data_IF_136978955988
#
_entry.id   IF_136978955988
#
_cell.length_a   1.000
_cell.length_b   1.000
_cell.length_c   1.000
_cell.angle_alpha   90.00
_cell.angle_beta   90.00
_cell.angle_gamma   90.00
#
_symmetry.space_group_name_H-M   'P 1'
#
loop_
_entity.id
_entity.type
_entity.pdbx_description
1 polymer ?
#
# COMPACT_ATOMS: atom_id res chain seq x y z
N UNK A 1 -163.73 84.51 -0.95
CA UNK A 1 -163.56 84.88 1.04
C UNK A 1 -162.71 85.57 0.96
N UNK A 2 -162.45 86.89 1.40
CA UNK A 2 -161.65 88.33 0.80
C UNK A 2 -160.51 88.22 2.17
N UNK A 3 -159.78 88.36 2.54
CA UNK A 3 -158.30 87.74 1.94
C UNK A 3 -157.06 87.45 3.31
N UNK A 4 -155.97 87.06 3.33
CA UNK A 4 -154.89 86.49 3.83
C UNK A 4 -154.66 87.67 4.54
N UNK A 5 -155.05 87.39 5.90
CA UNK A 5 -154.13 88.13 6.93
C UNK A 5 -152.56 87.72 7.48
N UNK A 6 -152.11 88.78 8.37
CA UNK A 6 -150.59 89.15 8.17
C UNK A 6 -150.29 87.51 9.45
N UNK A 7 -151.17 87.12 10.07
CA UNK A 7 -151.25 86.25 10.78
C UNK A 7 -150.76 84.15 10.12
N UNK A 8 -151.34 84.41 8.86
CA UNK A 8 -150.88 82.71 8.10
C UNK A 8 -149.52 83.25 7.43
N UNK A 9 -149.05 84.08 7.21
CA UNK A 9 -147.24 84.32 6.73
C UNK A 9 -146.40 84.09 8.01
N UNK A 10 -146.77 84.82 8.61
CA UNK A 10 -146.37 84.96 10.68
C UNK A 10 -145.95 82.98 10.41
N UNK A 11 -147.17 82.32 10.53
CA UNK A 11 -147.52 81.05 11.11
C UNK A 11 -146.23 80.34 9.68
N UNK A 12 -146.30 80.35 8.24
CA UNK A 12 -145.83 79.74 7.15
C UNK A 12 -144.29 79.91 8.12
N UNK A 13 -143.60 81.23 8.16
CA UNK A 13 -142.26 81.94 8.64
C UNK A 13 -142.01 80.76 9.50
N UNK A 14 -142.57 80.87 10.62
CA UNK A 14 -142.08 80.18 12.29
C UNK A 14 -143.03 78.64 11.35
N UNK A 15 -143.12 77.69 10.54
CA UNK A 15 -142.99 76.75 10.22
C UNK A 15 -141.91 76.28 9.44
N UNK A 16 -141.45 77.40 8.64
CA UNK A 16 -140.26 77.47 7.58
C UNK A 16 -138.58 76.89 9.06
N UNK A 17 -138.55 78.10 9.66
CA UNK A 17 -138.21 77.85 10.81
C UNK A 17 -137.68 76.84 11.50
N UNK A 18 -138.69 76.12 11.70
CA UNK A 18 -138.97 74.80 12.84
C UNK A 18 -138.50 73.56 11.77
N UNK A 19 -138.81 73.45 10.21
CA UNK A 19 -138.66 72.65 9.83
C UNK A 19 -136.98 72.91 9.66
N UNK A 20 -136.59 73.78 9.02
CA UNK A 20 -134.92 74.16 8.96
C UNK A 20 -134.39 73.62 10.22
N UNK A 21 -134.32 74.29 11.69
CA UNK A 21 -133.91 73.85 12.82
C UNK A 21 -134.25 71.86 13.01
N UNK A 22 -135.29 71.29 12.13
CA UNK A 22 -135.16 69.71 12.20
C UNK A 22 -133.85 69.60 11.48
N UNK A 23 -134.12 69.70 10.48
CA UNK A 23 -133.27 69.55 9.12
C UNK A 23 -131.62 70.02 9.33
N UNK A 24 -131.57 71.04 10.81
CA UNK A 24 -130.29 71.60 11.14
C UNK A 24 -129.55 71.60 12.33
N UNK A 25 -130.30 70.98 13.30
CA UNK A 25 -129.84 70.86 14.41
C UNK A 25 -129.23 69.71 15.04
N UNK A 26 -128.36 69.62 15.70
CA UNK A 26 -127.87 68.41 16.19
C UNK A 26 -126.90 67.37 15.36
N UNK A 27 -125.81 67.15 14.95
CA UNK A 27 -125.09 66.28 15.39
C UNK A 27 -124.72 64.73 14.59
N UNK A 28 -124.10 64.87 13.13
CA UNK A 28 -123.67 64.37 12.54
C UNK A 28 -122.86 63.98 11.54
N UNK A 29 -121.85 64.72 11.69
CA UNK A 29 -120.74 65.24 10.82
C UNK A 29 -119.30 63.76 11.26
N UNK A 30 -119.96 62.52 11.91
CA UNK A 30 -119.04 61.28 11.51
C UNK A 30 -119.88 60.09 10.92
N UNK A 31 -120.50 60.29 10.22
CA UNK A 31 -121.13 58.67 9.79
C UNK A 31 -121.66 58.91 8.23
N UNK A 32 -122.55 59.76 7.95
CA UNK A 32 -123.54 60.16 6.74
C UNK A 32 -123.13 61.64 6.27
N UNK A 33 -122.79 61.10 4.68
CA UNK A 33 -121.76 61.90 4.19
C UNK A 33 -122.96 63.21 3.82
N UNK A 34 -122.17 64.88 3.05
CA UNK A 34 -122.90 65.61 2.57
C UNK A 34 -123.69 65.61 1.74
N UNK A 35 -124.30 64.45 0.78
CA UNK A 35 -125.34 64.78 -0.16
C UNK A 35 -126.67 64.36 0.54
N UNK A 36 -127.51 64.26 1.94
CA UNK A 36 -128.34 64.04 2.16
C UNK A 36 -129.02 65.15 2.95
N UNK A 37 -127.74 66.11 3.10
CA UNK A 37 -128.17 67.36 4.30
C UNK A 37 -128.77 68.58 2.94
N UNK A 38 -128.08 68.42 1.23
CA UNK A 38 -128.77 69.27 0.68
C UNK A 38 -130.12 68.62 0.01
N UNK A 39 -130.42 67.70 0.07
CA UNK A 39 -131.74 67.42 -0.29
C UNK A 39 -132.66 67.99 0.78
N UNK A 40 -132.54 67.13 1.88
CA UNK A 40 -133.48 67.68 2.63
C UNK A 40 -133.78 69.47 2.88
N UNK A 41 -133.08 70.00 2.77
CA UNK A 41 -133.14 71.88 2.60
C UNK A 41 -133.85 71.77 1.74
N UNK A 42 -133.29 70.92 -0.10
CA UNK A 42 -134.00 71.81 -0.87
C UNK A 42 -135.78 71.48 -0.86
N UNK A 43 -136.62 70.29 -0.13
CA UNK A 43 -137.42 70.04 -0.24
C UNK A 43 -138.15 71.21 0.80
N UNK A 44 -137.75 71.54 2.02
CA UNK A 44 -138.36 72.90 3.27
C UNK A 44 -138.83 74.13 1.74
N UNK A 45 -138.04 74.34 1.22
CA UNK A 45 -138.00 75.52 0.71
C UNK A 45 -139.33 75.59 -0.61
N UNK A 46 -139.13 74.14 -1.50
CA UNK A 46 -140.15 73.86 -2.37
C UNK A 46 -141.74 74.06 -1.42
N UNK A 47 -141.78 73.89 -0.59
CA UNK A 47 -143.29 73.41 0.29
C UNK A 47 -143.31 75.12 0.69
N UNK A 48 -142.83 75.85 1.20
CA UNK A 48 -143.21 77.57 1.68
C UNK A 48 -143.31 77.79 0.05
N UNK A 49 -142.52 78.01 -0.64
CA UNK A 49 -143.06 78.24 -2.02
C UNK A 49 -144.23 77.98 -2.71
N UNK A 50 -144.78 76.87 -2.54
CA UNK A 50 -146.39 76.71 -3.23
C UNK A 50 -147.27 77.17 -2.11
N UNK A 51 -147.05 77.40 -1.16
CA UNK A 51 -147.89 78.21 -0.44
C UNK A 51 -148.18 79.38 -0.50
N UNK A 52 -147.23 80.32 -0.57
CA UNK A 52 -146.53 81.29 -1.24
C UNK A 52 -147.53 81.79 -2.37
N UNK A 53 -147.14 80.68 -3.48
CA UNK A 53 -148.07 81.30 -4.62
C UNK A 53 -149.85 80.78 -4.68
N UNK A 54 -149.79 79.72 -3.75
CA UNK A 54 -151.22 79.78 -3.69
C UNK A 54 -151.91 81.15 -2.40
N UNK A 55 -151.34 81.63 -1.79
CA UNK A 55 -151.58 82.63 -0.89
C UNK A 55 -151.85 83.80 -1.99
N UNK A 56 -150.90 84.20 -2.88
CA UNK A 56 -151.06 85.24 -4.17
C UNK A 56 -151.61 84.91 -4.77
N UNK A 57 -152.41 83.93 -5.40
CA UNK A 57 -153.09 83.63 -6.46
C UNK A 57 -154.24 83.93 -5.81
N UNK A 58 -155.01 83.69 -4.71
CA UNK A 58 -156.35 83.98 -4.12
C UNK A 58 -156.20 85.62 -3.95
N UNK A 59 -155.81 86.16 -3.58
CA UNK A 59 -155.93 87.77 -4.11
C UNK A 59 -155.77 88.40 -5.81
N UNK A 60 -155.06 87.80 -6.87
CA UNK A 60 -154.53 87.84 -7.95
C UNK A 60 -154.40 86.96 -8.24
N UNK A 61 -155.32 86.12 -9.32
CA UNK A 61 -154.62 85.04 -10.09
C UNK A 61 -153.59 85.17 -11.55
N UNK A 62 -153.75 86.93 -11.66
CA UNK A 62 -152.35 87.45 -12.71
C UNK A 62 -151.16 87.16 -11.68
N UNK A 63 -151.04 87.71 -10.56
CA UNK A 63 -149.56 88.06 -9.85
C UNK A 63 -149.53 86.49 -8.97
N UNK A 64 -150.64 85.40 -8.99
CA UNK A 64 -150.08 84.24 -8.84
C UNK A 64 -149.54 83.29 -9.99
N UNK A 65 -150.32 83.24 -11.12
CA UNK A 65 -149.46 83.20 -12.52
C UNK A 65 -148.25 83.58 -12.59
N UNK A 66 -147.61 85.07 -12.33
CA UNK A 66 -146.25 85.87 -12.67
C UNK A 66 -145.40 84.87 -11.71
N UNK A 67 -146.10 84.66 -10.33
CA UNK A 67 -145.09 84.16 -9.16
C UNK A 67 -144.67 82.28 -9.69
N UNK A 68 -145.66 82.01 -9.97
CA UNK A 68 -145.42 80.42 -11.41
C UNK A 68 -144.68 80.56 -12.26
N UNK A 69 -145.26 81.42 -13.02
CA UNK A 69 -143.63 81.65 -13.78
C UNK A 69 -142.57 81.88 -14.15
N UNK A 70 -142.11 82.53 -12.86
CA UNK A 70 -141.18 82.81 -12.52
C UNK A 70 -140.06 81.85 -12.07
N UNK A 71 -141.20 81.18 -10.94
CA UNK A 71 -140.51 80.14 -10.40
C UNK A 71 -140.36 78.48 -11.10
N UNK A 72 -141.31 78.42 -12.80
CA UNK A 72 -141.02 77.61 -13.78
C UNK A 72 -140.05 78.11 -14.58
N UNK A 73 -140.16 79.15 -14.86
CA UNK A 73 -138.42 80.02 -15.45
C UNK A 73 -137.05 80.07 -14.66
N UNK A 74 -137.67 79.94 -13.48
CA UNK A 74 -136.24 79.11 -12.16
C UNK A 74 -135.70 77.94 -12.31
N UNK A 75 -136.88 77.32 -12.55
CA UNK A 75 -136.56 75.98 -12.81
C UNK A 75 -136.53 75.37 -14.28
N UNK A 76 -136.47 75.90 -14.88
CA UNK A 76 -136.29 76.02 -16.30
C UNK A 76 -134.69 76.68 -16.51
N UNK A 77 -134.60 77.46 -15.87
CA UNK A 77 -132.61 77.98 -15.28
C UNK A 77 -132.19 76.75 -14.53
N UNK A 78 -132.94 75.65 -14.07
CA UNK A 78 -132.09 74.62 -13.43
C UNK A 78 -132.31 73.43 -13.75
N UNK A 79 -132.19 73.56 -15.24
CA UNK A 79 -131.98 72.81 -16.40
C UNK A 79 -131.16 72.96 -16.93
N UNK A 80 -129.65 72.02 -16.74
CA UNK A 80 -129.06 72.01 -17.74
C UNK A 80 -128.29 70.62 -17.61
N UNK A 81 -128.33 69.87 -18.74
CA UNK A 81 -127.81 68.76 -19.30
C UNK A 81 -126.07 69.06 -18.97
N UNK A 82 -125.47 67.51 -18.60
CA UNK A 82 -124.09 67.31 -18.22
C UNK A 82 -123.69 66.86 -17.01
N UNK A 83 -124.13 67.30 -15.75
CA UNK A 83 -123.42 67.13 -14.58
C UNK A 83 -123.80 65.98 -14.10
N UNK A 84 -124.76 64.74 -13.92
CA UNK A 84 -124.90 64.09 -12.50
C UNK A 84 -124.42 62.17 -12.93
N UNK A 85 -123.91 62.42 -14.16
CA UNK A 85 -122.50 61.15 -13.79
C UNK A 85 -121.56 61.01 -13.16
N UNK A 86 -120.68 61.76 -13.44
CA UNK A 86 -119.29 61.62 -12.65
C UNK A 86 -119.14 61.53 -11.50
N UNK A 87 -119.74 62.12 -10.41
CA UNK A 87 -119.82 61.89 -9.04
C UNK A 87 -119.48 60.84 -8.30
N UNK A 88 -120.54 59.77 -9.02
CA UNK A 88 -121.09 58.58 -8.46
C UNK A 88 -119.81 57.66 -8.94
N UNK A 89 -119.20 57.44 -10.07
CA UNK A 89 -118.27 56.61 -10.37
C UNK A 89 -117.00 57.04 -9.61
N UNK A 90 -116.96 58.33 -9.40
CA UNK A 90 -115.51 58.71 -9.21
C UNK A 90 -115.36 58.31 -7.95
N UNK A 91 -116.26 58.41 -6.80
CA UNK A 91 -116.12 58.06 -5.52
C UNK A 91 -116.40 56.54 -5.12
N UNK A 92 -116.21 55.91 -5.95
CA UNK A 92 -116.16 54.21 -6.58
C UNK A 92 -114.71 53.80 -6.14
N UNK A 93 -113.97 54.83 -7.95
CA UNK A 93 -113.12 54.54 -8.00
C UNK A 93 -111.90 54.39 -7.62
N UNK A 94 -111.82 55.97 -6.76
CA UNK A 94 -110.68 56.34 -6.10
C UNK A 94 -110.37 55.18 -4.55
N UNK A 95 -111.38 54.40 -3.99
CA UNK A 95 -110.67 53.55 -3.01
C UNK A 95 -110.27 52.32 -3.53
N UNK A 96 -110.92 51.32 -4.68
CA UNK A 96 -110.16 50.90 -5.63
C UNK A 96 -108.58 51.21 -6.13
N UNK A 97 -108.44 52.28 -6.70
CA UNK A 97 -106.87 52.82 -7.30
C UNK A 97 -106.34 52.69 -5.89
N UNK A 98 -106.36 53.08 -4.86
CA UNK A 98 -106.12 53.31 -3.51
C UNK A 98 -105.28 52.08 -3.01
N UNK A 99 -106.11 50.67 -3.12
CA UNK A 99 -106.11 49.33 -2.65
C UNK A 99 -105.18 48.64 -3.61
N UNK A 100 -104.96 49.12 -5.27
CA UNK A 100 -104.17 48.29 -5.85
C UNK A 100 -102.85 49.36 -6.29
N UNK A 101 -102.80 50.54 -5.63
CA UNK A 101 -101.84 51.38 -5.57
C UNK A 101 -100.64 50.77 -3.92
N UNK A 102 -101.52 50.81 -3.06
CA UNK A 102 -101.15 49.97 -1.81
C UNK A 102 -100.21 48.92 -2.10
N UNK A 103 -101.35 47.80 -2.49
CA UNK A 103 -100.56 45.99 -2.74
C UNK A 103 -99.01 46.50 -3.95
N UNK A 104 -99.23 47.78 -5.00
CA UNK A 104 -97.86 47.50 -5.78
C UNK A 104 -96.97 48.03 -5.03
N UNK A 105 -97.30 48.97 -3.74
CA UNK A 105 -96.41 50.43 -3.00
C UNK A 105 -95.68 48.65 -2.04
N UNK A 106 -96.42 48.04 -1.56
CA UNK A 106 -95.75 47.00 -0.60
C UNK A 106 -95.05 45.61 -1.55
N UNK A 107 -95.62 45.48 -2.42
CA UNK A 107 -94.79 44.77 -3.43
C UNK A 107 -93.19 45.29 -3.75
N UNK A 108 -93.46 46.71 -4.04
CA UNK A 108 -92.45 47.34 -4.17
C UNK A 108 -91.24 47.40 -2.97
N UNK A 109 -91.85 47.68 -1.98
CA UNK A 109 -91.25 47.52 -0.39
C UNK A 109 -90.23 46.15 -0.27
N UNK A 110 -91.16 45.64 -0.37
CA UNK A 110 -90.41 43.98 -0.32
C UNK A 110 -89.29 43.63 -1.34
N UNK A 111 -89.55 43.99 -2.69
CA UNK A 111 -88.57 43.86 -3.66
C UNK A 111 -87.26 44.93 -3.46
N UNK A 112 -87.67 46.09 -2.70
CA UNK A 112 -86.62 46.85 -2.50
C UNK A 112 -85.90 46.73 -1.41
N UNK A 113 -86.17 45.76 -0.36
CA UNK A 113 -85.62 45.27 1.15
C UNK A 113 -84.74 43.32 0.87
N UNK A 114 -85.38 42.99 0.21
CA UNK A 114 -84.80 41.85 -0.87
C UNK A 114 -83.31 42.49 -1.53
N UNK A 115 -83.78 43.07 -2.74
CA UNK A 115 -82.32 43.71 -2.82
C UNK A 115 -81.35 44.44 -2.37
N UNK A 116 -81.95 45.50 -0.84
CA UNK A 116 -81.12 45.92 -0.43
C UNK A 116 -80.37 44.22 0.45
N UNK A 117 -80.99 43.49 1.02
CA UNK A 117 -80.61 42.38 1.67
C UNK A 117 -79.33 41.55 1.07
N UNK A 118 -79.45 41.30 -0.28
CA UNK A 118 -79.20 40.73 -1.78
C UNK A 118 -77.16 41.61 -1.73
N UNK A 119 -77.23 43.08 -1.72
CA UNK A 119 -76.67 44.28 -1.99
C UNK A 119 -75.48 44.01 -0.60
N UNK A 120 -75.88 44.02 0.45
CA UNK A 120 -75.42 43.92 1.56
C UNK A 120 -74.03 42.33 1.33
N UNK A 121 -74.86 41.16 1.23
CA UNK A 121 -74.05 40.67 1.12
C UNK A 121 -73.52 40.31 0.52
N UNK A 122 -74.01 40.83 -1.19
CA UNK A 122 -72.73 40.88 -2.37
C UNK A 122 -71.32 41.68 -1.70
N UNK A 123 -71.42 43.01 -1.16
CA UNK A 123 -70.64 43.59 -0.64
C UNK A 123 -70.26 43.18 0.52
N UNK A 124 -70.11 42.55 1.32
CA UNK A 124 -69.55 41.83 2.60
C UNK A 124 -68.53 40.56 1.78
N UNK A 125 -69.39 39.79 0.79
CA UNK A 125 -68.55 38.98 0.03
C UNK A 125 -67.70 39.37 -1.00
N UNK A 126 -67.24 40.61 -1.29
CA UNK A 126 -66.76 41.78 -2.09
C UNK A 126 -65.84 42.15 -0.92
N UNK A 127 -65.96 42.60 -0.11
CA UNK A 127 -64.93 42.82 1.06
C UNK A 127 -64.21 41.62 1.49
N UNK A 128 -64.75 40.54 1.69
CA UNK A 128 -63.83 39.49 1.97
C UNK A 128 -63.13 38.67 0.61
N UNK A 129 -63.20 38.82 -0.65
CA UNK A 129 -62.78 38.73 -1.50
C UNK A 129 -61.53 39.54 -1.99
N UNK A 130 -61.79 40.94 -1.26
CA UNK A 130 -60.64 41.78 -1.50
C UNK A 130 -59.62 41.58 -0.50
N UNK A 131 -60.30 41.25 0.97
CA UNK A 131 -59.04 41.51 2.09
C UNK A 131 -58.38 39.51 1.33
N UNK A 132 -58.55 38.33 1.42
CA UNK A 132 -58.23 37.27 0.83
C UNK A 132 -57.02 37.69 -0.70
N UNK A 133 -57.22 38.41 -1.58
CA UNK A 133 -56.50 38.77 -2.50
C UNK A 133 -55.55 40.22 -2.18
N UNK A 134 -55.58 40.45 -0.72
CA UNK A 134 -54.93 40.88 -0.13
C UNK A 134 -53.32 40.09 0.18
N UNK A 135 -54.13 39.62 1.08
CA UNK A 135 -53.17 38.00 2.31
C UNK A 135 -52.45 37.29 0.66
N UNK A 136 -53.06 37.56 -0.10
CA UNK A 136 -52.52 36.00 -1.74
C UNK A 136 -51.40 37.22 -2.02
N UNK A 137 -51.84 38.29 -2.41
CA UNK A 137 -50.34 39.42 -2.91
C UNK A 137 -49.35 39.41 -1.93
N UNK A 138 -49.48 39.52 -0.50
CA UNK A 138 -48.56 39.67 0.60
C UNK A 138 -47.70 38.31 0.58
N UNK A 139 -48.06 36.49 0.86
CA UNK A 139 -47.56 35.71 0.45
C UNK A 139 -47.12 35.67 -0.59
N UNK A 140 -47.47 36.33 -2.06
CA UNK A 140 -46.61 36.37 -3.50
C UNK A 140 -45.78 37.12 -3.65
N UNK A 141 -45.67 38.47 -2.64
CA UNK A 141 -44.60 38.98 -2.46
C UNK A 141 -43.11 38.27 -1.71
N UNK A 142 -43.51 37.78 -0.51
CA UNK A 142 -42.60 36.70 0.69
C UNK A 142 -42.25 35.90 0.04
N UNK A 143 -43.05 34.76 -0.92
CA UNK A 143 -42.54 33.42 -1.91
C UNK A 143 -41.60 34.13 -2.44
N UNK A 144 -41.21 35.18 -3.61
CA UNK A 144 -40.84 35.79 -4.27
C UNK A 144 -39.52 36.36 -3.36
N UNK A 145 -39.23 37.00 -2.46
CA UNK A 145 -38.29 37.94 -1.62
C UNK A 145 -37.79 35.92 -1.17
N UNK A 146 -38.08 35.06 -1.22
CA UNK A 146 -37.50 34.12 -0.34
C UNK A 146 -36.88 32.94 -1.57
N UNK A 147 -37.28 33.26 -2.58
CA UNK A 147 -37.07 32.61 -4.04
C UNK A 147 -35.76 33.52 -4.54
N UNK A 148 -36.08 34.47 -3.90
CA UNK A 148 -34.76 35.68 -4.52
C UNK A 148 -33.76 35.08 -3.45
N UNK A 149 -33.65 35.03 -2.33
CA UNK A 149 -32.98 34.70 -1.76
C UNK A 149 -31.97 33.36 -1.54
N UNK A 150 -33.22 32.22 -2.15
CA UNK A 150 -32.54 31.06 -2.29
C UNK A 150 -31.69 30.86 -3.39
N UNK A 151 -31.78 31.86 -4.43
CA UNK A 151 -31.59 31.65 -5.88
C UNK A 151 -29.98 32.69 -5.40
N UNK A 152 -29.54 33.99 -4.67
CA UNK A 152 -28.49 34.04 -4.21
C UNK A 152 -27.54 33.05 -3.55
N UNK A 153 -28.21 32.76 -2.07
CA UNK A 153 -27.83 31.49 -1.84
C UNK A 153 -26.75 30.38 -2.55
N UNK A 154 -27.57 29.78 -3.81
CA UNK A 154 -27.46 29.04 -5.02
C UNK A 154 -26.55 29.26 -5.67
N UNK A 155 -26.22 30.19 -5.92
CA UNK A 155 -25.28 31.30 -6.73
C UNK A 155 -23.73 31.23 -5.96
N UNK A 156 -23.87 31.46 -4.58
CA UNK A 156 -22.79 31.76 -3.80
C UNK A 156 -22.32 30.17 -3.83
N UNK A 157 -23.03 29.35 -3.44
CA UNK A 157 -22.72 28.23 -3.28
C UNK A 157 -22.23 27.47 -4.50
N UNK A 158 -22.77 27.64 -5.72
CA UNK A 158 -22.26 27.12 -6.90
C UNK A 158 -20.73 28.10 -6.92
N UNK A 159 -20.34 29.06 -6.69
CA UNK A 159 -19.59 29.92 -7.10
C UNK A 159 -18.06 29.13 -6.23
N UNK A 160 -18.23 29.16 -4.80
CA UNK A 160 -17.34 28.29 -3.95
C UNK A 160 -17.39 26.45 -4.06
N UNK A 161 -18.40 25.64 -4.88
CA UNK A 161 -18.34 24.93 -5.08
C UNK A 161 -17.22 24.78 -6.43
N UNK A 162 -17.23 25.16 -7.08
CA UNK A 162 -16.47 25.28 -8.60
C UNK A 162 -14.82 26.02 -8.07
N UNK A 163 -15.00 27.02 -7.18
CA UNK A 163 -13.58 27.23 -6.79
C UNK A 163 -12.87 26.22 -5.70
N UNK A 164 -13.53 25.52 -4.94
CA UNK A 164 -13.36 24.23 -4.61
C UNK A 164 -12.74 23.17 -5.41
N UNK A 165 -13.48 23.10 -6.47
CA UNK A 165 -13.23 21.72 -7.82
C UNK A 165 -12.07 22.35 -8.30
N UNK A 166 -11.80 23.78 -8.60
CA UNK A 166 -10.62 24.53 -9.26
C UNK A 166 -9.27 24.17 -8.56
N UNK A 167 -9.60 24.37 -7.02
CA UNK A 167 -8.46 23.86 -6.29
C UNK A 167 -8.07 22.48 -6.01
N UNK A 168 -9.10 21.40 -5.50
CA UNK A 168 -8.80 19.85 -5.78
C UNK A 168 -7.91 19.56 -7.40
N UNK A 169 -8.18 20.20 -8.42
CA UNK A 169 -7.62 19.73 -9.90
C UNK A 169 -6.22 20.41 -9.46
N UNK A 170 -5.60 21.48 -9.02
CA UNK A 170 -4.24 21.50 -9.01
C UNK A 170 -3.45 21.05 -7.45
N UNK A 171 -4.24 20.40 -6.77
CA UNK A 171 -3.46 19.65 -5.81
C UNK A 171 -3.44 18.42 -6.34
N UNK A 172 -4.58 18.05 -7.39
CA UNK A 172 -4.10 16.63 -7.88
C UNK A 172 -3.44 16.40 -9.09
N UNK A 173 -2.66 17.82 -9.96
CA UNK A 173 -1.68 18.24 -10.72
C UNK A 173 -0.11 17.94 -10.06
N UNK A 174 -0.43 18.41 -8.72
CA UNK A 174 0.78 18.47 -8.13
C UNK A 174 1.64 17.20 -7.58
N UNK A 175 0.16 16.21 -6.63
CA UNK A 175 0.68 15.25 -6.38
C UNK A 175 0.92 13.90 -7.67
N UNK A 176 0.10 14.21 -8.74
CA UNK A 176 1.06 13.43 -10.49
C UNK A 176 2.30 13.95 -10.54
N UNK A 177 2.33 15.11 -10.22
CA UNK A 177 3.87 15.93 -10.51
C UNK A 177 5.21 14.70 -9.56
N UNK A 178 4.35 15.21 -8.27
CA UNK A 178 5.23 14.25 -7.30
C UNK A 178 5.34 12.90 -7.34
N UNK A 179 4.46 11.95 -8.21
CA UNK A 179 3.59 10.81 -7.95
C UNK A 179 4.72 10.56 -9.18
N UNK A 180 5.05 11.39 -10.57
CA UNK A 180 5.71 10.45 -11.69
C UNK A 180 7.44 11.00 -11.07
N UNK A 181 7.99 11.92 -10.40
CA UNK A 181 8.96 12.07 -10.20
C UNK A 181 9.62 10.98 -9.39
N UNK A 182 8.83 10.35 -8.24
CA UNK A 182 8.97 9.42 -7.32
C UNK A 182 8.96 8.23 -8.18
N UNK A 183 8.37 7.69 -9.09
CA UNK A 183 8.29 6.79 -10.08
C UNK A 183 9.65 6.81 -10.74
N UNK A 184 9.91 7.89 -11.72
CA UNK A 184 11.17 7.86 -11.95
C UNK A 184 12.47 7.77 -11.15
N UNK A 185 12.71 8.13 -9.98
CA UNK A 185 13.56 8.00 -9.09
C UNK A 185 13.61 6.37 -8.87
N UNK A 186 12.49 6.05 -8.54
CA UNK A 186 12.20 4.32 -8.41
C UNK A 186 12.97 3.29 -9.28
N UNK A 187 12.55 3.74 -10.69
CA UNK A 187 13.12 3.11 -11.90
C UNK A 187 14.63 3.53 -11.91
N UNK A 188 15.11 4.54 -11.51
CA UNK A 188 17.02 4.70 -11.78
C UNK A 188 17.27 4.51 -11.20
N UNK A 189 16.58 4.32 -9.85
CA UNK A 189 17.95 3.08 -8.69
C UNK A 189 17.69 1.71 -8.71
N UNK A 190 16.37 1.59 -9.48
CA UNK A 190 16.17 -0.17 -9.87
C UNK A 190 17.45 -0.48 -10.86
N UNK A 191 17.13 0.29 -11.88
CA UNK A 191 18.24 0.08 -12.97
C UNK A 191 19.77 0.12 -12.35
N UNK A 192 20.35 1.09 -11.67
CA UNK A 192 21.57 0.93 -11.11
C UNK A 192 21.55 -0.21 -10.03
N UNK A 193 20.70 -0.53 -9.49
CA UNK A 193 20.69 -2.02 -8.65
C UNK A 193 21.01 -3.24 -9.37
N UNK A 194 20.32 -2.96 -10.83
CA UNK A 194 20.27 -4.47 -11.69
C UNK A 194 21.79 -4.17 -12.25
N UNK A 195 22.23 -3.15 -12.38
CA UNK A 195 23.88 -3.02 -12.92
C UNK A 195 24.70 -3.62 -12.06
N UNK A 196 24.17 -3.32 -10.38
CA UNK A 196 25.53 -3.49 -9.78
C UNK A 196 25.36 -5.02 -9.11
N UNK A 197 24.41 -5.48 -9.74
CA UNK A 197 24.12 -6.99 -8.84
C UNK A 197 24.71 -7.89 -10.38
N UNK A 198 24.49 -7.26 -11.46
CA UNK A 198 25.16 -8.08 -12.41
C UNK A 198 26.76 -8.50 -12.56
N UNK A 199 27.02 -6.95 -12.38
CA UNK A 199 28.58 -6.58 -11.80
C UNK A 199 28.98 -7.25 -10.54
N UNK A 200 28.70 -7.79 -9.66
CA UNK A 200 28.54 -8.38 -8.58
C UNK A 200 28.82 -9.67 -8.25
N UNK A 201 27.99 -10.28 -9.36
CA UNK A 201 27.46 -12.01 -10.33
C UNK A 201 29.03 -11.99 -10.97
N UNK A 202 29.05 -11.03 -11.89
CA UNK A 202 30.14 -11.37 -12.85
C UNK A 202 31.79 -11.74 -11.95
N UNK A 203 31.61 -10.86 -11.39
CA UNK A 203 32.89 -10.50 -10.20
C UNK A 203 32.70 -11.96 -9.29
N UNK A 204 31.50 -12.21 -8.56
CA UNK A 204 31.68 -13.85 -8.03
C UNK A 204 32.12 -14.91 -8.84
N UNK A 205 31.64 -15.33 -9.59
CA UNK A 205 31.51 -16.05 -10.76
C UNK A 205 33.14 -16.01 -11.06
N UNK A 206 33.40 -14.82 -11.38
CA UNK A 206 35.31 -15.20 -12.08
C UNK A 206 36.10 -15.11 -10.76
N UNK A 207 35.89 -14.86 -9.59
CA UNK A 207 36.74 -14.92 -8.20
C UNK A 207 36.48 -16.67 -8.39
N UNK A 208 35.17 -17.27 -8.48
CA UNK A 208 35.22 -18.83 -8.42
C UNK A 208 35.98 -19.31 -9.31
N UNK A 209 36.24 -18.86 -10.53
CA UNK A 209 36.43 -19.75 -11.86
C UNK A 209 38.46 -19.26 -11.52
N UNK A 210 38.58 -18.01 -11.29
CA UNK A 210 40.39 -18.59 -11.00
C UNK A 210 40.55 -18.80 -9.87
N UNK A 211 39.56 -18.84 -8.74
CA UNK A 211 40.29 -19.90 -7.98
C UNK A 211 40.04 -21.52 -7.71
N UNK A 212 39.36 -22.02 -8.76
CA UNK A 212 39.14 -23.29 -9.59
C UNK A 212 40.58 -23.55 -10.23
N UNK A 213 40.85 -22.64 -11.11
CA UNK A 213 42.19 -22.46 -11.93
C UNK A 213 43.27 -22.44 -10.90
N UNK A 214 43.36 -22.15 -9.57
CA UNK A 214 44.51 -21.65 -8.73
C UNK A 214 44.68 -23.29 -8.18
N UNK A 215 43.39 -23.93 -8.09
CA UNK A 215 43.17 -25.15 -7.02
C UNK A 215 43.91 -26.20 -8.39
N UNK A 216 43.89 -25.93 -9.24
CA UNK A 216 44.10 -27.60 -10.38
C UNK A 216 45.55 -27.16 -10.64
N UNK A 217 46.20 -25.96 -10.71
CA UNK A 217 47.81 -25.53 -10.39
C UNK A 217 48.49 -26.41 -9.32
N UNK A 218 47.71 -25.95 -7.89
CA UNK A 218 48.10 -26.62 -6.85
C UNK A 218 48.07 -28.31 -6.64
N UNK A 219 47.13 -28.65 -7.70
CA UNK A 219 46.84 -29.95 -7.24
C UNK A 219 48.14 -30.38 -8.40
N UNK A 220 48.48 -29.91 -9.38
CA UNK A 220 49.69 -30.33 -10.45
C UNK A 220 51.14 -29.95 -9.60
N UNK A 221 51.04 -29.51 -8.90
CA UNK A 221 52.10 -28.66 -8.16
C UNK A 221 52.66 -29.88 -7.04
N UNK A 222 51.17 -30.03 -6.74
CA UNK A 222 51.69 -31.74 -5.23
C UNK A 222 51.86 -32.72 -6.13
N UNK A 223 51.37 -32.81 -7.58
CA UNK A 223 51.57 -33.86 -7.84
C UNK A 223 53.00 -34.18 -8.74
N UNK A 224 53.65 -33.25 -9.29
CA UNK A 224 55.01 -33.07 -9.43
C UNK A 224 56.13 -33.26 -8.03
N UNK A 225 55.56 -32.64 -6.97
CA UNK A 225 56.42 -33.03 -5.73
C UNK A 225 56.45 -34.30 -5.06
N UNK A 226 55.35 -35.16 -5.00
CA UNK A 226 54.75 -36.08 -5.05
C UNK A 226 56.13 -37.06 -5.93
N UNK A 227 56.26 -36.74 -7.58
CA UNK A 227 57.37 -37.71 -7.92
C UNK A 227 58.28 -37.30 -7.74
N UNK A 228 58.73 -36.29 -7.44
CA UNK A 228 59.68 -35.79 -7.35
C UNK A 228 60.75 -36.85 -5.84
N UNK A 229 59.38 -36.23 -4.63
CA UNK A 229 59.84 -37.11 -3.40
C UNK A 229 59.52 -38.77 -3.64
N UNK A 230 59.21 -39.16 -4.33
CA UNK A 230 59.14 -40.42 -4.54
C UNK A 230 60.54 -41.00 -5.65
N UNK A 231 61.01 -40.05 -6.12
CA UNK A 231 62.72 -40.28 -6.88
C UNK A 231 63.81 -39.97 -5.85
N UNK A 232 63.61 -39.18 -4.82
CA UNK A 232 64.72 -39.14 -3.97
C UNK A 232 63.92 -40.05 -2.97
N UNK A 233 63.65 -41.50 -2.47
CA UNK A 233 62.98 -42.18 -1.55
C UNK A 233 63.95 -43.32 -2.23
N UNK A 234 63.62 -43.59 -3.58
CA UNK A 234 63.97 -44.68 -4.46
C UNK A 234 66.11 -44.75 -4.31
N UNK A 235 65.96 -43.37 -4.70
CA UNK A 235 67.14 -42.85 -4.79
C UNK A 235 68.23 -43.23 -3.43
N UNK A 236 67.56 -42.79 -2.21
CA UNK A 236 68.05 -43.06 -1.17
C UNK A 236 68.09 -44.67 -0.36
N UNK A 237 67.01 -45.54 -0.83
CA UNK A 237 67.41 -46.90 -0.74
C UNK A 237 67.98 -47.56 -1.66
N UNK A 238 68.35 -47.12 -3.41
CA UNK A 238 69.18 -47.37 -3.50
C UNK A 238 70.78 -47.42 -3.18
N UNK A 239 70.67 -46.24 -2.73
CA UNK A 239 72.42 -45.82 -1.77
C UNK A 239 72.70 -46.79 -0.99
N UNK A 240 71.50 -46.58 -0.19
CA UNK A 240 71.05 -47.57 0.95
C UNK A 240 72.12 -49.27 0.93
N UNK A 241 70.92 -49.81 -0.18
CA UNK A 241 71.52 -50.90 -0.57
C UNK A 241 72.83 -51.40 -1.42
N UNK A 242 73.46 -50.32 -1.89
CA UNK A 242 75.09 -50.56 -2.57
C UNK A 242 76.04 -50.45 -1.22
N UNK A 243 75.71 -49.41 -0.31
CA UNK A 243 76.43 -49.48 1.00
C UNK A 243 76.57 -50.62 1.72
N UNK A 244 74.77 -51.36 1.84
CA UNK A 244 75.21 -52.63 2.19
C UNK A 244 76.27 -53.84 1.95
N UNK A 245 75.90 -53.49 0.25
CA UNK A 245 76.66 -54.39 -0.64
C UNK A 245 78.24 -54.35 -0.11
N UNK A 246 78.69 -53.25 -0.26
CA UNK A 246 80.14 -52.46 -0.12
C UNK A 246 80.46 -53.35 1.11
N UNK A 247 79.98 -53.29 2.28
CA UNK A 247 80.27 -53.63 3.87
C UNK A 247 80.22 -54.98 4.02
N UNK A 248 79.25 -55.27 3.37
CA UNK A 248 79.27 -57.15 3.54
C UNK A 248 80.35 -57.62 2.21
N UNK A 249 80.73 -57.05 1.66
CA UNK A 249 81.77 -57.31 0.53
C UNK A 249 83.45 -57.34 1.49
N UNK A 250 83.21 -56.28 2.17
CA UNK A 250 84.91 -55.76 2.55
C UNK A 250 84.73 -56.71 4.36
N UNK A 251 83.46 -56.94 4.81
CA UNK A 251 83.94 -58.01 6.20
C UNK A 251 84.01 -59.00 5.47
N UNK A 252 83.52 -59.76 4.68
CA UNK A 252 84.10 -61.33 3.81
C UNK A 252 85.87 -60.80 3.53
N UNK A 253 85.96 -59.81 3.24
CA UNK A 253 87.61 -59.63 2.79
C UNK A 253 88.19 -59.65 3.76
N UNK A 254 88.11 -59.20 4.55
CA UNK A 254 88.74 -58.95 6.44
C UNK A 254 88.72 -60.79 6.90
N UNK A 255 87.89 -61.30 6.89
CA UNK A 255 87.25 -62.63 7.43
C UNK A 255 88.30 -63.66 6.41
N UNK A 256 88.34 -63.56 5.57
CA UNK A 256 89.18 -64.03 4.11
C UNK A 256 90.86 -64.60 4.54
N UNK A 257 91.18 -62.86 5.24
CA UNK A 257 92.84 -62.52 4.92
C UNK A 257 92.62 -63.20 6.89
N UNK A 258 91.84 -63.50 7.85
CA UNK A 258 91.88 -64.06 8.98
C UNK A 258 92.43 -65.44 8.81
N UNK A 259 91.29 -66.31 7.98
CA UNK A 259 91.35 -67.65 8.04
C UNK A 259 93.12 -67.57 6.97
N UNK A 260 93.55 -66.82 6.19
CA UNK A 260 94.52 -66.90 5.39
C UNK A 260 96.02 -66.94 6.51
N UNK A 261 95.88 -66.10 7.35
CA UNK A 261 96.82 -66.14 8.16
C UNK A 261 96.93 -67.28 9.38
N UNK A 262 95.87 -67.93 10.10
CA UNK A 262 96.02 -68.64 10.43
C UNK A 262 96.78 -70.52 9.60
N UNK A 263 96.31 -70.45 8.25
CA UNK A 263 96.68 -70.96 7.42
C UNK A 263 97.93 -70.99 6.94
N UNK A 264 98.81 -69.52 7.30
CA UNK A 264 100.44 -69.61 7.08
C UNK A 264 101.12 -70.00 7.97
N UNK A 265 100.14 -69.64 9.60
CA UNK A 265 101.22 -69.78 10.88
C UNK A 265 101.16 -71.40 10.59
N UNK A 266 100.06 -72.80 10.17
CA UNK A 266 100.50 -73.54 10.34
C UNK A 266 101.36 -74.08 9.35
N UNK A 267 101.83 -73.57 8.05
CA UNK A 267 102.73 -74.01 7.52
C UNK A 267 103.58 -73.27 7.84
N UNK A 268 104.36 -72.63 8.33
CA UNK A 268 105.72 -72.02 9.40
C UNK A 268 105.76 -73.17 10.49
N UNK A 269 104.87 -74.14 11.46
CA UNK A 269 105.00 -74.39 12.38
C UNK A 269 105.34 -75.70 11.60
N UNK A 270 104.97 -76.41 10.34
CA UNK A 270 105.31 -77.34 9.67
C UNK A 270 106.97 -77.20 8.97
N UNK A 271 106.92 -75.67 8.32
CA UNK A 271 108.55 -75.49 8.08
C UNK A 271 109.54 -75.48 9.03
N UNK A 272 109.05 -75.29 10.47
CA UNK A 272 110.26 -75.14 11.58
C UNK A 272 110.66 -76.92 11.73
N UNK A 273 109.60 -77.93 11.90
CA UNK A 273 109.52 -79.07 12.39
C UNK A 273 110.47 -79.69 11.05
N UNK A 274 110.03 -80.02 10.04
CA UNK A 274 111.16 -79.94 8.70
C UNK A 274 112.44 -79.69 8.70
N UNK A 275 112.62 -78.58 9.15
CA UNK A 275 114.15 -77.77 9.21
C UNK A 275 114.87 -78.37 10.45
N UNK A 276 114.32 -78.47 11.61
CA UNK A 276 114.76 -79.22 12.85
C UNK A 276 115.27 -80.70 12.96
N UNK A 277 113.89 -81.33 12.30
CA UNK A 277 114.31 -82.71 11.49
C UNK A 277 115.57 -82.97 10.83
N UNK A 278 115.60 -82.42 9.25
CA UNK A 278 116.92 -81.74 8.91
C UNK A 278 118.25 -82.06 9.23
N UNK A 279 118.12 -80.86 10.20
CA UNK A 279 119.48 -80.07 10.73
C UNK A 279 119.58 -81.21 11.89
N UNK A 280 119.02 -82.10 12.27
CA UNK A 280 119.30 -83.16 12.95
C UNK A 280 119.65 -84.38 12.49
N UNK A 281 119.39 -85.02 11.52
CA UNK A 281 119.80 -85.62 10.30
C UNK A 281 121.19 -85.37 9.66
N UNK A 282 121.41 -84.14 9.28
CA UNK A 282 122.67 -84.24 8.64
C UNK A 282 123.85 -83.25 10.26
N UNK A 283 123.48 -83.84 11.33
CA UNK A 283 124.51 -83.24 12.44
C UNK A 283 124.68 -84.32 12.60
N UNK A 284 124.19 -85.51 12.26
CA UNK A 284 124.36 -87.08 12.50
C UNK A 284 125.45 -87.63 11.33
N UNK A 285 125.79 -86.85 10.51
CA UNK A 285 126.26 -87.10 9.07
C UNK A 285 127.45 -86.59 9.15
N UNK A 286 128.84 -85.82 10.08
CA UNK A 286 129.73 -85.00 9.64
C UNK A 286 130.65 -86.23 9.45
N UNK A 287 131.77 -85.44 8.68
CA UNK A 287 132.62 -86.24 8.25
C UNK A 287 134.13 -86.33 9.16
N UNK A 288 134.98 -87.20 9.04
CA UNK A 288 136.22 -87.95 9.46
C UNK A 288 136.86 -86.68 10.14
N UNK A 289 136.55 -85.69 10.13
CA UNK A 289 137.16 -84.33 10.85
C UNK A 289 136.04 -83.73 11.33
N UNK A 290 135.23 -84.10 11.50
CA UNK A 290 134.26 -83.43 12.32
C UNK A 290 133.12 -82.52 11.92
N UNK A 291 133.28 -82.00 10.57
CA UNK A 291 133.28 -80.49 9.96
C UNK A 291 131.34 -80.85 9.20
N UNK A 292 130.56 -80.53 9.14
CA UNK A 292 129.47 -80.34 8.63
C UNK A 292 129.09 -80.46 7.25
N UNK A 293 128.30 -81.78 6.50
CA UNK A 293 128.18 -81.59 5.17
C UNK A 293 127.87 -80.39 4.78
N UNK A 294 128.08 -80.05 3.25
CA UNK A 294 127.57 -78.93 2.88
C UNK A 294 125.96 -78.39 2.37
N UNK A 295 125.11 -79.73 2.36
CA UNK A 295 123.83 -79.93 2.63
C UNK A 295 123.27 -79.29 3.72
N UNK A 296 123.67 -79.15 5.33
CA UNK A 296 123.42 -78.01 6.06
C UNK A 296 123.31 -76.54 5.75
N UNK A 297 124.41 -76.15 5.11
CA UNK A 297 124.44 -75.01 4.79
C UNK A 297 123.41 -74.89 3.88
N UNK A 298 123.04 -75.32 2.98
CA UNK A 298 122.28 -74.92 1.95
C UNK A 298 120.72 -75.53 2.76
N UNK A 299 120.46 -76.13 3.80
CA UNK A 299 119.48 -76.02 4.99
C UNK A 299 119.04 -74.96 5.68
N UNK A 300 120.08 -74.56 5.74
CA UNK A 300 120.24 -72.85 6.65
C UNK A 300 119.80 -71.97 5.60
N UNK A 301 120.37 -71.62 4.52
CA UNK A 301 120.13 -70.32 3.23
C UNK A 301 118.83 -70.96 3.00
N UNK A 302 118.13 -72.24 2.71
CA UNK A 302 116.58 -72.36 2.85
C UNK A 302 115.84 -71.84 4.29
N UNK A 303 116.24 -72.55 5.39
CA UNK A 303 115.13 -71.93 6.38
C UNK A 303 115.52 -70.07 6.56
N UNK A 304 116.34 -69.65 6.00
CA UNK A 304 116.56 -68.17 6.32
C UNK A 304 115.54 -67.33 5.13
N UNK A 305 115.94 -68.02 4.00
CA UNK A 305 114.73 -67.66 2.84
C UNK A 305 113.52 -67.81 2.71
N UNK A 306 112.98 -68.63 3.72
CA UNK A 306 111.47 -69.05 3.73
C UNK A 306 110.98 -68.36 4.84
N UNK A 307 111.80 -68.12 5.95
CA UNK A 307 111.64 -67.04 7.23
C UNK A 307 111.37 -65.53 6.48
N UNK A 308 112.27 -65.56 5.47
CA UNK A 308 112.08 -64.00 4.79
C UNK A 308 110.64 -63.79 4.58
N UNK A 309 110.32 -64.62 3.44
CA UNK A 309 109.24 -64.84 3.08
C UNK A 309 108.16 -65.32 3.29
N UNK A 310 108.17 -66.05 4.77
CA UNK A 310 107.19 -65.66 5.71
C UNK A 310 107.06 -64.17 6.31
N UNK A 311 107.80 -63.72 6.77
CA UNK A 311 107.70 -62.57 7.34
C UNK A 311 107.38 -61.82 6.17
N UNK A 312 107.14 -61.35 4.94
CA UNK A 312 106.80 -60.42 3.99
C UNK A 312 105.59 -61.06 3.55
N UNK A 313 105.18 -62.44 3.75
CA UNK A 313 103.78 -62.44 3.12
C UNK A 313 102.93 -62.37 4.70
N UNK A 314 103.47 -62.67 5.98
CA UNK A 314 102.44 -62.35 7.11
C UNK A 314 102.31 -60.83 7.25
N UNK A 315 102.80 -59.69 7.17
CA UNK A 315 102.56 -58.75 6.74
C UNK A 315 101.67 -58.20 6.06
N UNK A 316 102.00 -58.85 4.45
CA UNK A 316 100.40 -58.61 3.55
C UNK A 316 99.45 -59.24 3.91
N UNK A 317 99.43 -60.17 4.76
CA UNK A 317 98.11 -61.31 4.41
C UNK A 317 97.60 -60.98 5.78
N UNK A 318 98.31 -60.57 7.19
CA UNK A 318 97.41 -60.22 8.42
C UNK A 318 97.31 -58.53 8.33
N UNK A 319 97.89 -58.10 7.15
CA UNK A 319 97.08 -56.30 7.01
C UNK A 319 98.14 -55.64 8.04
N UNK A 320 99.25 -56.27 8.42
CA UNK A 320 100.16 -55.24 9.30
C UNK A 320 101.05 -53.88 8.40
N UNK A 321 100.97 -54.38 7.63
CA UNK A 321 101.51 -52.90 6.34
C UNK A 321 100.08 -51.40 6.49
N UNK A 322 99.56 -51.97 7.22
CA UNK A 322 97.88 -50.65 7.66
C UNK A 322 96.77 -51.40 6.98
N UNK A 323 96.85 -52.12 5.92
CA UNK A 323 95.86 -52.36 5.11
C UNK A 323 94.54 -53.28 6.07
N UNK A 324 94.92 -53.76 7.25
CA UNK A 324 93.93 -54.01 8.04
C UNK A 324 92.91 -52.88 8.95
N UNK A 325 94.00 -51.95 9.36
CA UNK A 325 93.27 -50.64 10.27
C UNK A 325 92.88 -49.97 9.43
N UNK A 326 93.26 -49.56 8.07
CA UNK A 326 92.54 -48.83 7.24
C UNK A 326 91.16 -49.18 6.71
N UNK A 327 90.59 -50.27 7.00
CA UNK A 327 89.81 -51.16 5.92
C UNK A 327 88.66 -51.14 7.29
N UNK A 328 89.35 -51.52 8.55
CA UNK A 328 88.56 -51.77 9.63
C UNK A 328 87.49 -50.55 10.35
N UNK A 329 88.59 -49.28 9.96
CA UNK A 329 87.60 -48.30 9.91
C UNK A 329 86.73 -47.70 8.72
N UNK A 330 87.75 -48.07 7.51
CA UNK A 330 86.31 -47.71 6.43
C UNK A 330 84.70 -48.47 7.16
N UNK A 331 85.02 -49.73 6.99
CA UNK A 331 83.95 -50.67 7.58
C UNK A 331 82.99 -49.99 8.52
N UNK A 332 83.76 -49.78 10.08
CA UNK A 332 82.80 -49.29 11.05
C UNK A 332 82.53 -48.40 10.77
N UNK A 333 83.03 -47.30 9.81
CA UNK A 333 82.67 -45.53 9.84
C UNK A 333 81.18 -45.83 8.33
N UNK A 334 81.20 -47.10 7.79
CA UNK A 334 80.08 -46.93 6.96
C UNK A 334 79.00 -47.83 7.53
N UNK A 335 79.31 -48.84 8.59
CA UNK A 335 78.68 -49.48 9.55
C UNK A 335 77.61 -48.28 10.17
N UNK A 336 78.13 -47.43 11.33
CA UNK A 336 78.02 -46.30 11.68
C UNK A 336 76.87 -45.82 11.12
N UNK A 337 76.82 -45.53 10.00
CA UNK A 337 76.24 -44.48 9.10
C UNK A 337 75.17 -45.41 8.40
N UNK A 338 75.20 -46.76 8.65
CA UNK A 338 74.04 -47.61 7.99
C UNK A 338 72.61 -47.75 9.13
N UNK A 339 73.67 -47.72 10.56
CA UNK A 339 72.74 -48.14 11.79
C UNK A 339 71.99 -46.75 11.50
N UNK A 340 72.59 -45.32 11.82
CA UNK A 340 71.98 -44.44 11.67
C UNK A 340 70.53 -44.05 10.57
N UNK A 341 70.77 -44.33 9.59
CA UNK A 341 70.09 -44.78 8.18
C UNK A 341 69.17 -45.43 8.77
N UNK A 342 69.27 -46.70 9.52
CA UNK A 342 68.35 -47.61 9.76
C UNK A 342 67.09 -47.12 10.74
N UNK A 343 67.51 -45.83 11.45
CA UNK A 343 66.81 -45.89 13.05
C UNK A 343 66.17 -44.74 12.27
N UNK A 344 66.10 -43.96 11.17
CA UNK A 344 65.78 -42.84 10.73
C UNK A 344 64.42 -43.81 10.24
N UNK A 345 63.05 -43.26 10.81
CA UNK A 345 61.45 -43.95 10.46
C UNK A 345 61.30 -43.66 8.64
N UNK A 346 60.82 -44.66 8.43
CA UNK A 346 59.80 -44.70 7.37
C UNK A 346 59.08 -43.41 6.56
N UNK A 347 59.10 -42.54 6.26
CA UNK A 347 58.72 -41.16 5.82
C UNK A 347 59.03 -39.93 6.70
N UNK A 348 59.40 -39.90 7.68
CA UNK A 348 60.41 -38.74 8.09
C UNK A 348 61.61 -38.56 6.44
N UNK A 349 61.23 -38.12 5.92
CA UNK A 349 62.27 -38.00 4.91
C UNK A 349 63.95 -37.67 5.13
N UNK A 350 64.58 -38.13 4.89
CA UNK A 350 66.28 -37.84 5.21
C UNK A 350 66.15 -36.01 5.72
N UNK A 351 65.73 -35.13 6.71
CA UNK A 351 66.39 -33.99 6.99
C UNK A 351 67.70 -33.25 6.00
N UNK A 352 67.78 -32.82 5.61
CA UNK A 352 68.59 -31.95 4.72
C UNK A 352 70.21 -32.07 5.02
N UNK A 353 70.31 -31.74 6.66
CA UNK A 353 70.78 -31.61 7.39
C UNK A 353 72.18 -33.24 7.29
N UNK A 354 71.00 -34.63 7.26
CA UNK A 354 71.53 -35.90 7.23
C UNK A 354 72.09 -36.02 6.00
N UNK A 355 71.35 -35.49 4.95
CA UNK A 355 71.83 -35.87 3.69
C UNK A 355 73.37 -35.30 3.35
N UNK A 356 73.02 -34.17 3.81
CA UNK A 356 74.63 -32.90 3.96
C UNK A 356 75.74 -33.47 5.08
N UNK A 357 75.44 -34.60 6.06
CA UNK A 357 76.20 -35.00 6.65
C UNK A 357 76.87 -36.61 6.28
N UNK A 358 75.87 -37.02 5.01
CA UNK A 358 76.06 -38.69 4.29
C UNK A 358 77.18 -37.90 3.25
N UNK A 359 77.12 -36.99 2.66
CA UNK A 359 78.26 -36.29 1.30
C UNK A 359 78.97 -35.97 2.07
N UNK A 360 79.06 -35.49 3.17
CA UNK A 360 80.56 -35.31 3.77
C UNK A 360 81.62 -36.13 4.64
N UNK A 361 81.37 -37.51 4.52
CA UNK A 361 81.86 -38.74 4.82
C UNK A 361 82.37 -39.31 3.45
N UNK A 362 81.93 -39.28 2.32
CA UNK A 362 82.37 -39.71 1.16
C UNK A 362 83.73 -39.17 1.03
N UNK A 363 84.14 -38.12 1.03
CA UNK A 363 85.76 -37.87 0.78
C UNK A 363 87.10 -39.03 1.69
N UNK A 364 86.18 -38.88 3.36
CA UNK A 364 86.54 -39.34 3.87
C UNK A 364 86.96 -41.27 3.77
N UNK A 365 86.00 -41.45 3.22
CA UNK A 365 85.74 -42.88 2.57
C UNK A 365 86.52 -43.43 1.34
N UNK A 366 86.70 -42.24 0.48
CA UNK A 366 87.63 -42.18 -0.43
C UNK A 366 89.44 -42.49 0.05
N UNK A 367 89.12 -41.43 0.70
CA UNK A 367 90.97 -41.43 1.31
C UNK A 367 91.41 -42.52 2.20
N UNK A 368 90.51 -43.64 2.67
CA UNK A 368 90.50 -44.65 3.37
C UNK A 368 90.70 -45.46 2.73
N UNK A 369 90.05 -45.64 1.24
CA UNK A 369 90.14 -46.73 -0.18
C UNK A 369 91.67 -46.29 -0.65
N UNK A 370 91.82 -45.38 -0.89
CA UNK A 370 93.19 -45.18 -1.84
C UNK A 370 94.18 -45.33 -0.75
N UNK A 371 94.30 -44.93 0.93
CA UNK A 371 95.06 -45.29 1.70
C UNK A 371 95.24 -47.02 1.78
N UNK A 372 94.17 -47.57 1.82
CA UNK A 372 94.41 -49.06 1.56
C UNK A 372 94.44 -49.42 0.21
N UNK A 373 95.03 -49.05 -1.04
CA UNK A 373 95.33 -49.33 -2.21
C UNK A 373 96.86 -49.36 -2.67
N UNK A 374 97.20 -48.08 -1.81
CA UNK A 374 98.65 -47.75 -1.34
C UNK A 374 99.25 -48.70 -0.53
N UNK A 375 98.69 -49.49 0.39
CA UNK A 375 99.43 -50.55 1.52
C UNK A 375 99.00 -51.64 0.45
N UNK A 376 98.27 -52.12 -0.24
CA UNK A 376 98.10 -53.24 -0.82
C UNK A 376 99.36 -53.57 -1.38
N UNK A 377 99.86 -55.15 -1.11
CA UNK A 377 100.96 -55.91 -1.47
C UNK A 377 102.55 -55.25 -1.06
N UNK A 378 102.34 -54.19 -0.25
CA UNK A 378 103.71 -54.40 0.73
C UNK A 378 104.10 -54.91 1.63
N UNK A 379 105.64 -55.34 1.58
CA UNK A 379 105.98 -56.08 2.65
C UNK A 379 106.63 -55.37 3.61
N UNK A 380 106.77 -53.89 3.89
CA UNK A 380 106.69 -53.07 4.94
C UNK A 380 105.55 -53.14 5.97
N UNK A 381 106.06 -53.24 7.81
CA UNK A 381 105.15 -52.77 8.38
C UNK A 381 104.96 -51.09 8.53
N UNK A 382 103.61 -51.15 8.69
CA UNK A 382 103.51 -49.79 9.00
C UNK A 382 103.66 -48.84 9.48
N UNK A 383 104.21 -49.26 10.81
CA UNK A 383 105.01 -48.22 11.48
C UNK A 383 106.59 -47.86 11.33
N UNK A 384 107.20 -49.13 10.36
CA UNK A 384 108.58 -48.44 9.83
C UNK A 384 108.17 -47.44 8.71
N UNK A 385 107.04 -46.74 7.75
CA UNK A 385 106.69 -46.33 7.14
C UNK A 385 106.56 -44.18 7.85
N UNK A 386 106.68 -44.14 8.89
CA UNK A 386 106.42 -43.08 9.59
C UNK A 386 108.31 -42.65 10.27
N UNK A 387 109.16 -43.61 9.74
CA UNK A 387 110.41 -43.08 10.45
C UNK A 387 111.86 -43.82 9.51
N UNK A 388 111.57 -43.62 8.13
CA UNK A 388 112.92 -43.96 7.27
C UNK A 388 112.23 -43.27 5.71
N UNK A 389 113.00 -42.48 5.42
CA UNK A 389 113.96 -41.99 4.10
C UNK A 389 113.37 -43.36 2.83
N UNK A 390 113.34 -42.42 1.48
CA UNK A 390 113.00 -43.42 0.60
C UNK A 390 114.28 -44.21 -0.02
N UNK A 391 114.15 -45.60 -0.11
CA UNK A 391 114.90 -46.00 -0.93
C UNK A 391 114.31 -46.50 -1.98
N UNK A 392 114.48 -46.34 -3.16
CA UNK A 392 114.27 -46.29 -4.53
C UNK A 392 115.28 -47.74 -4.89
N UNK A 393 114.50 -48.55 -6.09
CA UNK A 393 114.15 -49.96 -6.14
C UNK A 393 115.03 -50.86 -5.98
#
# INVERSE_FOLDING_TARGET
RKPAGRFEVIQLMEAMDNMLEKAGVDELIRVTGPSQLLKAEQNIYNIVFHELIRQVSVDCVERGQLLSKLRSSLAKANEPQLCNWEYVDLLKRIPQQMKTLYKKMMAQRLIDRHITEELLYFKESVEQLTSELYEVREHDRKATREAEKAQEELAAAMQEAEANANLLEQYRELYELQRRRLEYQVLLVTQERDIWNSAAYDLALKDTSDLADLQEEAEKFREMLGRVGAEIEHLEESSKEKLQIVCRSLNKWLQYCDMKTESLKSAARLQEHWTELGQTVLNRHRDFTGALPPQYAALEEINKSAHELYQQYNIRISGNNGTTTFLTALVRSMEDWLFKVQKLKKGSGMHEAELQAFYHRIPSWLAQVDAVMSCIGSGQLHEAKNDMEPHLP
#
